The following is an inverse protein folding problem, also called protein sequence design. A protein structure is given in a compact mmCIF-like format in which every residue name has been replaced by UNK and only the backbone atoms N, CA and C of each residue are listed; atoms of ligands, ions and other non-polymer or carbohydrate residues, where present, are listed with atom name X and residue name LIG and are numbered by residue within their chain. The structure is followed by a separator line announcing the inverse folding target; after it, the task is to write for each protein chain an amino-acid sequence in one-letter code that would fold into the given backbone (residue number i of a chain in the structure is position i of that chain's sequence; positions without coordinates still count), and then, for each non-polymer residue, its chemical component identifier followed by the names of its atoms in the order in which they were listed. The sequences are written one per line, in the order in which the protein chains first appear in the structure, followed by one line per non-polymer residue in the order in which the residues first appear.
data_IF_238703729030
#
_entry.id   IF_238703729030
#
_cell.length_a   1.000
_cell.length_b   1.000
_cell.length_c   1.000
_cell.angle_alpha   90.00
_cell.angle_beta   90.00
_cell.angle_gamma   90.00
#
_symmetry.space_group_name_H-M   'P 1'
#
loop_
_entity.id
_entity.type
_entity.pdbx_description
1 polymer ?
#
# COMPACT_ATOMS: atom_id res chain seq x y z
N UNK A 1 -27.90 -6.46 -4.21
CA UNK A 1 -27.00 -5.69 -4.85
C UNK A 1 -27.53 -6.41 -6.37
N UNK A 2 -26.95 -5.80 -7.76
CA UNK A 2 -27.75 -6.34 -9.02
C UNK A 2 -26.38 -5.88 -10.22
N UNK A 3 -25.22 -5.24 -9.78
CA UNK A 3 -24.29 -4.71 -10.24
C UNK A 3 -22.66 -5.10 -9.69
N UNK A 4 -21.76 -5.52 -10.48
CA UNK A 4 -20.65 -5.46 -9.67
C UNK A 4 -19.26 -4.59 -10.28
N UNK A 5 -18.42 -3.90 -9.93
CA UNK A 5 -17.75 -3.17 -10.91
C UNK A 5 -16.18 -3.34 -10.60
N UNK A 6 -15.51 -4.20 -11.32
CA UNK A 6 -14.13 -4.61 -11.17
C UNK A 6 -13.40 -3.91 -11.65
N UNK A 7 -12.36 -3.36 -11.01
CA UNK A 7 -11.24 -2.76 -11.41
C UNK A 7 -9.76 -3.21 -10.92
N UNK A 8 -9.29 -3.75 -12.39
CA UNK A 8 -7.45 -4.09 -12.21
C UNK A 8 -6.42 -3.37 -12.04
N UNK A 9 -5.72 -3.13 -10.81
CA UNK A 9 -4.11 -2.32 -11.04
C UNK A 9 -3.19 -3.33 -11.61
N UNK A 10 -3.12 -3.27 -12.76
CA UNK A 10 -2.30 -4.15 -13.54
C UNK A 10 -0.84 -3.68 -12.17
N UNK A 11 -0.08 -4.83 -12.61
CA UNK A 11 1.17 -5.06 -11.93
C UNK A 11 1.23 -4.42 -10.02
N UNK A 12 0.30 -4.04 -9.75
CA UNK A 12 0.29 -3.70 -8.08
C UNK A 12 -0.03 -4.23 -7.15
N UNK A 13 1.01 -4.79 -7.07
CA UNK A 13 1.61 -5.98 -5.70
C UNK A 13 1.73 -5.25 -4.54
N UNK A 14 0.93 -6.33 -3.37
CA UNK A 14 1.29 -5.52 -1.64
C UNK A 14 1.95 -6.42 -0.78
N UNK A 15 2.97 -7.07 -1.64
CA UNK A 15 4.11 -7.77 -0.62
C UNK A 15 4.49 -9.22 -1.46
N UNK A 16 5.14 -10.00 -1.51
CA UNK A 16 5.36 -11.59 -1.72
C UNK A 16 4.96 -12.55 -1.35
N UNK A 17 4.21 -13.06 -2.21
CA UNK A 17 3.20 -14.22 -1.53
C UNK A 17 4.39 -15.44 -1.17
N UNK A 18 3.08 -16.24 -0.40
CA UNK A 18 3.90 -17.11 0.28
C UNK A 18 4.63 -18.38 -0.05
N UNK A 19 4.40 -18.47 -1.33
CA UNK A 19 5.06 -19.48 -2.52
C UNK A 19 6.19 -18.55 -3.56
N UNK A 20 6.64 -17.48 -2.98
CA UNK A 20 7.52 -16.33 -3.43
C UNK A 20 8.97 -17.14 -3.95
N UNK A 21 9.81 -18.01 -3.57
CA UNK A 21 10.83 -18.49 -3.33
C UNK A 21 10.84 -19.67 -5.02
N UNK A 22 9.74 -20.34 -5.11
CA UNK A 22 9.84 -20.66 -6.19
C UNK A 22 9.58 -20.26 -7.69
N UNK A 23 9.84 -18.87 -7.63
CA UNK A 23 9.56 -17.97 -8.49
C UNK A 23 10.75 -17.03 -8.77
N UNK A 24 11.40 -16.97 -7.48
CA UNK A 24 12.41 -16.08 -7.32
C UNK A 24 12.31 -14.77 -7.23
N UNK A 25 10.59 -14.53 -6.62
CA UNK A 25 10.15 -13.42 -6.40
C UNK A 25 10.67 -12.76 -4.32
N UNK A 26 10.87 -13.74 -3.61
CA UNK A 26 11.63 -13.54 -2.26
C UNK A 26 12.06 -11.81 -2.21
N UNK A 27 11.02 -11.13 -1.01
CA UNK A 27 10.95 -9.63 -1.07
C UNK A 27 10.35 -8.96 -1.81
N UNK A 28 9.55 -9.23 -3.43
CA UNK A 28 8.74 -8.59 -4.01
C UNK A 28 7.89 -7.84 -2.75
N UNK A 29 7.98 -6.21 -2.92
CA UNK A 29 7.26 -5.55 -2.04
C UNK A 29 6.44 -4.37 -3.10
N UNK A 30 5.93 -4.52 -4.02
CA UNK A 30 5.92 -3.12 -4.94
C UNK A 30 5.21 -1.60 -3.94
N UNK A 31 4.12 -2.27 -3.70
CA UNK A 31 3.61 -0.81 -2.40
C UNK A 31 4.11 -0.32 -1.63
N UNK A 32 5.35 -1.40 -1.21
CA UNK A 32 6.35 -0.98 -0.34
C UNK A 32 7.54 -0.22 -0.66
N UNK A 33 8.05 -1.03 -1.55
CA UNK A 33 9.31 0.12 -2.17
C UNK A 33 8.70 1.49 -3.04
N UNK A 34 7.23 1.48 -3.78
CA UNK A 34 6.86 2.50 -3.97
C UNK A 34 6.58 3.45 -2.75
N UNK A 35 6.05 3.21 -1.99
CA UNK A 35 6.13 4.06 -0.37
C UNK A 35 7.36 4.67 -0.21
N UNK A 36 8.47 3.63 0.14
CA UNK A 36 9.80 4.03 0.71
C UNK A 36 10.08 5.01 -0.55
N UNK A 37 10.18 5.09 -1.55
CA UNK A 37 11.17 5.84 -2.66
C UNK A 37 10.26 7.27 -2.80
N UNK A 38 9.14 7.09 -2.59
CA UNK A 38 8.05 8.62 -2.44
C UNK A 38 8.63 8.86 -1.23
N UNK A 39 9.01 8.52 0.09
CA UNK A 39 8.96 9.05 1.46
C UNK A 39 10.46 9.44 1.30
N UNK A 40 11.22 9.28 0.16
CA UNK A 40 12.80 9.42 0.40
C UNK A 40 12.49 10.82 -0.77
N UNK A 41 11.40 10.79 -1.17
CA UNK A 41 11.58 12.07 -2.64
C UNK A 41 12.29 11.71 -3.63
N UNK A 42 12.43 10.36 -3.85
CA UNK A 42 13.11 9.76 -5.62
C UNK A 42 12.18 9.90 -6.27
N UNK A 43 10.48 9.85 -6.08
CA UNK A 43 9.74 9.71 -7.06
C UNK A 43 8.69 11.01 -6.76
N UNK A 44 9.76 12.18 -6.43
CA UNK A 44 8.95 13.92 -6.29
C UNK A 44 8.78 14.51 -8.13
N UNK A 45 8.15 13.60 -9.22
CA UNK A 45 8.06 14.04 -10.30
C UNK A 45 6.47 14.41 -10.43
N UNK A 46 6.22 15.79 -10.51
CA UNK A 46 4.87 16.54 -10.84
C UNK A 46 3.95 15.33 -9.03
N UNK A 47 5.02 15.18 -7.90
CA UNK A 47 3.66 15.03 -6.55
C UNK A 47 5.17 15.11 -5.84
N UNK A 48 4.85 15.50 -4.52
CA UNK A 48 6.38 15.37 -3.75
C UNK A 48 5.61 14.88 -2.41
N UNK A 49 6.67 14.53 -1.79
CA UNK A 49 6.34 13.79 -0.38
C UNK A 49 6.49 12.71 -0.63
N UNK A 50 5.50 11.99 1.03
CA UNK A 50 5.31 10.49 1.22
C UNK A 50 4.05 9.67 -0.12
N UNK A 51 4.17 8.94 -0.06
CA UNK A 51 3.07 8.39 -1.33
C UNK A 51 1.16 8.37 -0.69
N UNK A 52 0.56 9.32 -1.38
CA UNK A 52 -0.80 9.58 -0.83
C UNK A 52 -1.91 9.55 -1.46
N UNK A 53 -2.49 7.98 -0.56
CA UNK A 53 -3.69 7.30 -1.13
C UNK A 53 -5.09 7.14 -0.51
N UNK A 54 -5.42 8.52 -0.07
CA UNK A 54 -6.66 8.91 0.97
C UNK A 54 -7.63 7.42 0.46
N UNK A 55 -8.24 7.81 -0.64
CA UNK A 55 -9.32 6.65 -1.11
C UNK A 55 -8.94 5.11 -0.82
N UNK A 56 -7.93 4.64 -1.16
CA UNK A 56 -7.53 2.94 -0.92
C UNK A 56 -7.63 3.07 0.13
N UNK A 57 -6.32 3.97 0.99
CA UNK A 57 -5.92 3.73 2.38
C UNK A 57 -7.63 3.51 3.54
N UNK A 58 -8.54 4.57 2.70
CA UNK A 58 -9.67 4.38 4.24
C UNK A 58 -10.76 3.27 2.92
N UNK A 59 -10.54 2.54 1.87
CA UNK A 59 -10.78 1.04 1.23
C UNK A 59 -9.85 0.01 2.55
N UNK A 60 -9.62 0.22 2.69
CA UNK A 60 -8.06 -1.15 3.68
C UNK A 60 -7.21 -1.57 2.95
N UNK A 61 -6.43 -0.77 1.69
CA UNK A 61 -5.14 -1.25 1.28
C UNK A 61 -3.84 -1.62 1.96
N UNK A 62 -4.26 -0.48 2.83
CA UNK A 62 -2.81 -0.57 3.67
C UNK A 62 -2.66 -1.35 4.78
N UNK A 63 -3.89 -1.92 5.62
CA UNK A 63 -3.87 -3.04 6.29
C UNK A 63 -4.22 -4.08 5.39
N UNK A 64 -4.48 -4.28 4.32
CA UNK A 64 -4.22 -5.18 3.27
C UNK A 64 -2.75 -5.78 3.55
N UNK A 65 -2.43 -4.66 2.75
CA UNK A 65 -0.51 -4.51 2.77
C UNK A 65 0.25 -5.47 4.24
N UNK A 66 -0.43 -4.77 5.13
CA UNK A 66 0.55 -5.39 6.80
C UNK A 66 -0.33 -6.68 6.69
N UNK A 67 -1.30 -7.29 6.50
CA UNK A 67 -1.19 -8.34 6.11
C UNK A 67 -0.76 -9.66 5.39
N UNK A 68 -0.31 -8.78 4.21
CA UNK A 68 0.22 -9.74 3.28
C UNK A 68 2.22 -9.54 3.85
N UNK A 69 2.75 -9.00 4.49
CA UNK A 69 4.51 -8.59 5.12
C UNK A 69 4.80 -8.71 5.98
N UNK A 70 3.33 -8.50 7.10
CA UNK A 70 3.45 -8.01 8.58
C UNK A 70 4.28 -6.79 8.63
N UNK A 71 4.86 -5.82 7.85
CA UNK A 71 5.40 -4.81 8.09
C UNK A 71 4.30 -3.73 8.27
N UNK A 72 4.77 -2.83 9.64
CA UNK A 72 3.83 -1.44 9.68
C UNK A 72 4.37 -0.52 8.65
N UNK A 73 3.12 0.25 8.93
CA UNK A 73 3.40 1.61 7.79
C UNK A 73 3.68 2.82 7.83
N UNK A 74 5.17 2.42 8.52
CA UNK A 74 6.43 4.06 8.99
C UNK A 74 6.55 4.33 7.62
N UNK A 75 6.47 4.02 6.50
CA UNK A 75 7.07 4.87 4.90
C UNK A 75 6.14 5.07 4.38
N UNK A 76 4.20 5.00 5.29
CA UNK A 76 2.98 5.98 4.25
C UNK A 76 3.28 7.69 4.75
N UNK A 77 2.79 8.31 3.63
CA UNK A 77 2.45 9.77 4.17
C UNK A 77 1.49 9.72 5.19
N UNK A 78 0.72 8.82 5.72
CA UNK A 78 -0.43 9.01 6.93
C UNK A 78 -0.10 7.86 7.48
N UNK A 79 -0.53 8.78 8.81
CA UNK A 79 -0.54 8.32 10.64
C UNK A 79 -1.12 7.08 10.19
N UNK A 80 -0.32 5.68 10.11
CA UNK A 80 -0.98 4.49 10.42
C UNK A 80 -1.76 5.03 11.69
N UNK A 81 -2.57 5.43 12.40
CA UNK A 81 -3.44 5.70 14.09
C UNK A 81 -4.25 4.01 13.51
N UNK A 82 -3.58 3.50 14.99
CA UNK A 82 -3.93 2.17 15.89
C UNK A 82 -5.38 1.85 15.83
N UNK A 83 -5.74 2.73 15.40
CA UNK A 83 -7.44 2.59 15.63
C UNK A 83 -8.28 3.04 13.85
N UNK A 84 -8.64 2.50 13.44
CA UNK A 84 -8.95 2.22 12.51
C UNK A 84 -10.37 3.09 11.76
N UNK A 85 -11.46 3.06 13.77
CA UNK A 85 -12.61 3.90 13.40
C UNK A 85 -11.80 5.34 13.45
N UNK A 86 -11.33 6.07 13.65
CA UNK A 86 -10.74 7.17 13.28
C UNK A 86 -10.22 7.50 12.28
N UNK A 87 -10.07 6.68 11.06
CA UNK A 87 -10.17 6.81 9.57
C UNK A 87 -11.36 7.72 8.79
N UNK A 88 -12.76 7.78 9.53
CA UNK A 88 -13.48 8.14 8.95
C UNK A 88 -14.13 9.43 9.44
N UNK A 89 -12.88 10.21 9.79
CA UNK A 89 -13.47 11.78 10.18
C UNK A 89 -12.23 12.41 10.74
N UNK A 90 -11.41 12.91 9.59
CA UNK A 90 -11.35 14.59 9.85
C UNK A 90 -10.88 14.98 8.22
#
# INVERSE_FOLDING_TARGET
MKRAFIMVLDSFGIGATEDADRFGDVGADTLGHIAEACAKGEADHGRKGPLNLPNLTRLGLVKAHEGSTGKNCRGYGWQCRSDWRLCLGA
#
